data_IF_993398510704
#
_entry.id   IF_993398510704
#
_cell.length_a   1.000
_cell.length_b   1.000
_cell.length_c   1.000
_cell.angle_alpha   90.00
_cell.angle_beta   90.00
_cell.angle_gamma   90.00
#
_symmetry.space_group_name_H-M   'P 1'
#
loop_
_entity.id
_entity.type
_entity.pdbx_description
1 polymer ?
#
# COMPACT_ATOMS: atom_id res chain seq x y z
N UNK A 1 -5.55 27.38 -11.05
CA UNK A 1 -6.87 28.27 -11.18
C UNK A 1 -6.82 29.41 -10.93
N UNK A 2 -6.55 29.99 -11.54
CA UNK A 2 -6.89 31.97 -11.49
C UNK A 2 -7.53 32.01 -12.06
N UNK A 3 -8.95 33.24 -12.06
CA UNK A 3 -9.93 33.61 -12.72
C UNK A 3 -9.38 34.39 -13.76
N UNK A 4 -7.75 34.93 -14.31
CA UNK A 4 -7.10 35.70 -15.30
C UNK A 4 -7.08 34.52 -16.42
N UNK A 5 -7.17 33.45 -15.97
CA UNK A 5 -7.44 32.34 -17.23
C UNK A 5 -8.40 31.62 -17.25
N UNK A 6 -9.32 32.28 -16.73
CA UNK A 6 -10.65 32.12 -17.22
C UNK A 6 -11.55 33.33 -18.94
N UNK A 7 -11.96 32.43 -19.61
CA UNK A 7 -13.05 33.22 -20.17
C UNK A 7 -14.11 32.14 -19.98
N UNK A 8 -14.90 32.85 -19.73
CA UNK A 8 -16.41 32.58 -19.13
C UNK A 8 -16.36 31.03 -18.20
N UNK A 9 -16.69 29.84 -18.61
CA UNK A 9 -16.53 28.42 -18.04
C UNK A 9 -14.90 27.89 -18.38
N UNK A 10 -14.48 28.18 -19.70
CA UNK A 10 -13.48 28.28 -19.86
C UNK A 10 -12.22 28.51 -19.31
N UNK A 11 -11.00 27.30 -19.10
CA UNK A 11 -9.61 27.51 -18.50
C UNK A 11 -8.96 27.21 -19.23
N UNK A 12 -7.65 28.30 -19.50
CA UNK A 12 -6.21 27.85 -19.97
C UNK A 12 -5.53 29.02 -19.66
N UNK A 13 -4.81 28.33 -18.93
CA UNK A 13 -3.41 29.15 -18.52
C UNK A 13 -2.33 28.41 -20.10
N UNK A 14 -1.57 29.88 -20.15
CA UNK A 14 -0.37 29.26 -21.55
C UNK A 14 1.01 29.04 -21.25
N UNK A 15 1.28 28.19 -22.09
CA UNK A 15 2.86 27.37 -21.77
C UNK A 15 3.86 28.71 -21.16
N UNK A 16 4.03 29.61 -21.69
CA UNK A 16 4.85 30.67 -21.39
C UNK A 16 4.83 31.43 -19.56
N UNK A 17 3.29 30.53 -19.07
CA UNK A 17 2.84 31.23 -17.46
C UNK A 17 3.64 31.25 -16.54
N UNK A 18 4.87 30.47 -15.94
CA UNK A 18 5.38 30.37 -15.04
C UNK A 18 4.74 30.13 -13.54
N UNK A 19 3.65 30.96 -13.46
CA UNK A 19 2.37 30.15 -12.20
C UNK A 19 2.47 28.98 -12.04
N UNK A 20 2.70 28.16 -11.00
CA UNK A 20 2.42 26.32 -10.55
C UNK A 20 0.93 26.35 -10.56
N UNK A 21 1.11 25.03 -10.55
CA UNK A 21 -0.46 24.61 -10.54
C UNK A 21 -1.15 24.85 -8.99
N UNK A 22 -2.17 24.58 -8.32
CA UNK A 22 -2.64 25.10 -7.32
C UNK A 22 -3.99 25.03 -6.89
N UNK A 23 -4.66 23.61 -8.09
CA UNK A 23 -6.06 23.44 -8.04
C UNK A 23 -6.18 21.82 -8.46
N UNK A 24 -7.09 21.32 -8.44
CA UNK A 24 -7.32 19.89 -7.96
C UNK A 24 -8.67 19.79 -9.00
N UNK A 25 -9.43 19.29 -9.97
CA UNK A 25 -10.39 18.89 -10.63
C UNK A 25 -10.45 17.64 -11.03
N UNK A 26 -11.89 17.04 -11.11
CA UNK A 26 -12.35 15.58 -11.73
C UNK A 26 -12.81 15.79 -13.11
N UNK A 27 -12.22 15.37 -14.05
CA UNK A 27 -11.84 15.00 -15.50
C UNK A 27 -13.04 14.17 -15.62
N UNK A 28 -14.37 14.46 -16.59
CA UNK A 28 -15.99 13.97 -16.36
C UNK A 28 -16.18 13.61 -17.57
N UNK A 29 -15.54 14.25 -18.72
CA UNK A 29 -15.82 14.51 -20.41
C UNK A 29 -14.99 15.04 -20.81
N UNK A 30 -15.33 15.18 -22.04
CA UNK A 30 -14.50 15.74 -23.35
C UNK A 30 -15.56 16.51 -24.66
N UNK A 31 -14.83 17.04 -24.86
CA UNK A 31 -15.64 17.84 -26.42
C UNK A 31 -14.37 18.81 -27.31
N UNK A 32 -13.72 17.91 -28.45
CA UNK A 32 -13.16 17.97 -29.54
C UNK A 32 -13.44 19.26 -30.21
N UNK A 33 -14.35 19.45 -30.47
CA UNK A 33 -14.88 20.72 -30.91
C UNK A 33 -15.08 22.17 -30.27
N UNK A 34 -15.39 22.03 -28.47
CA UNK A 34 -15.17 22.84 -27.62
C UNK A 34 -14.02 24.19 -27.84
N UNK A 35 -14.67 25.73 -28.33
CA UNK A 35 -13.69 26.27 -28.68
C UNK A 35 -13.37 27.23 -27.12
N UNK A 36 -11.84 27.19 -27.19
CA UNK A 36 -11.51 27.81 -26.01
C UNK A 36 -10.41 28.70 -26.23
N UNK A 37 -9.87 30.01 -25.45
CA UNK A 37 -8.79 30.73 -26.22
C UNK A 37 -7.64 29.99 -26.05
N UNK A 38 -7.01 29.08 -26.17
CA UNK A 38 -5.64 28.51 -26.57
C UNK A 38 -5.22 29.28 -27.97
N UNK A 39 -4.18 29.24 -28.60
CA UNK A 39 -4.09 29.77 -29.87
C UNK A 39 -4.46 28.61 -30.83
N UNK A 40 -4.76 27.36 -30.44
CA UNK A 40 -5.07 25.95 -31.59
C UNK A 40 -6.63 26.00 -31.33
N UNK A 41 -7.19 26.91 -30.64
CA UNK A 41 -8.55 27.27 -30.16
C UNK A 41 -10.12 26.35 -30.03
N UNK A 42 -9.34 24.57 -30.34
CA UNK A 42 -10.46 23.66 -29.88
C UNK A 42 -9.70 22.67 -29.20
N UNK A 43 -11.07 21.98 -28.68
CA UNK A 43 -10.59 20.78 -27.85
C UNK A 43 -10.23 21.85 -25.93
N UNK A 44 -11.69 20.72 -25.04
CA UNK A 44 -11.27 20.41 -23.88
C UNK A 44 -11.70 19.68 -22.84
N UNK A 45 -11.27 19.60 -21.81
CA UNK A 45 -11.82 18.42 -20.62
C UNK A 45 -13.11 19.03 -20.18
N UNK A 46 -13.76 18.56 -19.77
CA UNK A 46 -15.03 19.17 -18.77
C UNK A 46 -14.48 18.45 -17.89
N UNK A 47 -14.53 19.58 -16.82
CA UNK A 47 -14.08 18.87 -15.56
C UNK A 47 -15.04 19.27 -14.31
N UNK A 48 -15.22 18.38 -13.46
CA UNK A 48 -15.95 18.80 -11.98
C UNK A 48 -15.52 19.64 -11.13
N UNK A 49 -15.87 20.40 -10.25
CA UNK A 49 -15.55 21.44 -9.38
C UNK A 49 -16.15 21.34 -8.33
N UNK A 50 -14.96 21.59 -7.32
CA UNK A 50 -15.56 21.83 -6.11
C UNK A 50 -15.76 22.63 -5.23
N UNK A 51 -16.37 23.50 -5.57
CA UNK A 51 -16.90 25.07 -5.45
C UNK A 51 -18.09 25.34 -5.47
N UNK A 52 -19.21 24.19 -5.59
CA UNK A 52 -20.62 24.47 -5.92
C UNK A 52 -21.13 25.06 -6.60
N UNK A 53 -22.67 24.46 -6.90
CA UNK A 53 -23.68 24.64 -8.08
C UNK A 53 -23.15 26.04 -8.39
N UNK A 54 -23.23 26.78 -7.80
CA UNK A 54 -23.38 28.17 -8.28
C UNK A 54 -22.17 28.55 -9.01
N UNK A 55 -21.24 27.95 -9.22
CA UNK A 55 -20.11 28.43 -10.20
C UNK A 55 -19.95 27.73 -11.58
N UNK A 56 -19.99 28.61 -12.42
CA UNK A 56 -20.01 28.79 -13.91
C UNK A 56 -21.41 27.79 -14.22
N UNK A 57 -20.95 26.35 -14.66
CA UNK A 57 -21.60 25.82 -15.14
C UNK A 57 -22.46 24.49 -14.17
N UNK A 58 -23.09 25.19 -13.54
CA UNK A 58 -24.02 24.14 -12.11
C UNK A 58 -22.13 23.17 -11.53
N UNK A 59 -21.56 23.84 -11.44
CA UNK A 59 -20.06 23.38 -10.84
C UNK A 59 -19.10 22.77 -12.00
N UNK A 60 -19.25 23.32 -13.43
CA UNK A 60 -18.32 22.61 -14.27
C UNK A 60 -17.25 23.47 -14.73
N UNK A 61 -16.34 23.27 -14.84
CA UNK A 61 -15.63 24.10 -16.20
C UNK A 61 -14.92 23.76 -17.23
N UNK A 62 -14.85 24.15 -18.52
CA UNK A 62 -14.03 23.39 -19.32
C UNK A 62 -12.48 24.09 -19.20
N UNK A 63 -11.63 22.65 -19.49
CA UNK A 63 -10.03 22.88 -19.36
C UNK A 63 -9.56 23.08 -20.47
N UNK A 64 -9.55 23.86 -21.39
CA UNK A 64 -8.55 23.22 -22.70
C UNK A 64 -7.42 22.50 -22.21
N UNK A 65 -7.13 21.31 -23.94
CA UNK A 65 -5.90 20.28 -23.82
C UNK A 65 -4.84 21.10 -24.28
N UNK A 66 -4.80 22.44 -24.42
CA UNK A 66 -3.57 22.94 -24.08
C UNK A 66 -3.44 23.82 -23.07
N UNK A 67 -3.93 23.75 -21.95
CA UNK A 67 -3.70 24.10 -21.08
C UNK A 67 -2.19 23.81 -20.31
N UNK A 68 -1.10 24.83 -19.25
CA UNK A 68 -0.11 24.26 -19.76
C UNK A 68 0.19 23.21 -18.17
N UNK A 69 -0.82 22.85 -17.58
CA UNK A 69 -0.81 22.09 -16.17
C UNK A 69 -1.76 20.75 -16.49
N UNK A 70 -3.26 20.96 -16.85
CA UNK A 70 -4.21 19.93 -17.03
C UNK A 70 -3.33 19.01 -18.07
N UNK A 71 -3.53 17.89 -17.34
CA UNK A 71 -3.05 16.33 -18.24
C UNK A 71 -1.50 16.40 -18.57
N UNK A 72 -0.65 17.68 -18.26
CA UNK A 72 0.52 17.78 -18.92
C UNK A 72 1.96 17.79 -17.62
N UNK A 73 1.32 17.38 -16.59
CA UNK A 73 2.65 17.72 -15.35
C UNK A 73 2.93 16.28 -14.90
N UNK A 74 4.03 15.52 -15.15
CA UNK A 74 4.40 14.70 -14.90
C UNK A 74 3.99 13.65 -13.60
N UNK A 75 4.02 14.66 -12.42
CA UNK A 75 3.52 14.21 -11.00
C UNK A 75 2.12 14.61 -10.29
N UNK A 76 1.59 15.52 -11.11
CA UNK A 76 0.28 16.10 -10.87
C UNK A 76 -0.47 16.26 -11.63
N UNK A 77 -0.24 15.89 -13.09
CA UNK A 77 -0.99 16.25 -14.25
C UNK A 77 -2.26 15.72 -14.38
N UNK A 78 -2.27 14.09 -14.60
CA UNK A 78 -3.55 12.92 -13.94
C UNK A 78 -2.94 12.00 -13.54
N UNK A 79 -4.08 11.63 -12.28
CA UNK A 79 -3.85 10.46 -12.14
C UNK A 79 -5.08 9.73 -12.79
N UNK A 80 -4.88 8.63 -13.11
CA UNK A 80 -6.37 7.61 -13.54
C UNK A 80 -6.52 6.12 -12.83
N UNK A 81 -7.31 5.78 -12.26
CA UNK A 81 -7.97 4.35 -11.95
C UNK A 81 -8.37 3.47 -13.16
N UNK A 82 -7.80 2.49 -12.96
CA UNK A 82 -8.57 1.14 -14.18
C UNK A 82 -8.52 0.23 -13.22
N UNK A 83 -9.56 -0.56 -13.67
CA UNK A 83 -10.13 -2.41 -13.14
C UNK A 83 -10.23 -1.49 -11.60
N UNK A 84 -11.05 -0.74 -11.13
CA UNK A 84 -11.15 -0.83 -9.85
C UNK A 84 -12.02 -1.76 -9.45
N UNK A 85 -11.50 -2.48 -8.10
CA UNK A 85 -12.64 -3.35 -7.33
C UNK A 85 -12.65 -2.74 -5.98
N UNK A 86 -13.71 -3.09 -5.53
CA UNK A 86 -13.49 -3.03 -4.12
C UNK A 86 -12.36 -3.66 -3.23
N UNK A 87 -12.49 -2.51 -2.05
CA UNK A 87 -10.83 -3.84 -1.57
C UNK A 87 -11.45 -5.04 -0.50
N UNK A 88 -11.12 -6.35 -1.74
CA UNK A 88 -11.21 -7.98 -1.14
C UNK A 88 -10.37 -8.15 -0.12
N UNK A 89 -9.12 -7.35 0.40
CA UNK A 89 -8.07 -7.98 0.95
C UNK A 89 -8.74 -7.32 2.75
N UNK A 90 -8.48 -8.22 3.88
CA UNK A 90 -8.82 -7.90 5.13
C UNK A 90 -7.22 -7.09 5.36
N UNK A 91 -6.15 -7.61 5.26
CA UNK A 91 -5.09 -7.35 5.51
C UNK A 91 -3.91 -7.06 4.40
N UNK A 92 -3.00 -5.77 4.62
CA UNK A 92 -2.55 -5.20 3.70
C UNK A 92 -0.74 -5.41 4.64
N UNK A 93 0.20 -5.75 4.07
CA UNK A 93 1.57 -6.01 4.92
C UNK A 93 2.35 -4.91 3.78
N UNK A 94 3.00 -3.75 5.11
CA UNK A 94 3.34 -2.72 4.08
C UNK A 94 4.38 -2.12 5.08
N UNK A 95 5.49 -1.30 4.21
CA UNK A 95 6.04 -0.40 5.28
C UNK A 95 6.17 1.00 5.12
N UNK A 96 5.83 1.43 4.09
CA UNK A 96 5.34 3.10 2.67
C UNK A 96 4.39 3.52 3.60
N UNK A 97 4.53 4.46 4.11
CA UNK A 97 3.03 5.01 5.16
C UNK A 97 2.42 6.13 4.14
N UNK A 98 3.26 6.61 3.10
CA UNK A 98 2.80 7.62 2.13
C UNK A 98 2.61 7.07 0.24
N UNK A 99 3.36 5.81 0.35
CA UNK A 99 3.65 5.60 -0.97
C UNK A 99 4.77 6.53 -1.87
N UNK A 100 4.59 6.59 -2.72
CA UNK A 100 5.86 6.74 -3.90
C UNK A 100 5.95 7.80 -3.44
N UNK A 101 7.08 8.09 -2.70
CA UNK A 101 7.75 9.40 -2.56
C UNK A 101 9.00 9.71 -2.93
N UNK A 102 10.09 8.77 -3.60
CA UNK A 102 11.17 8.92 -4.47
C UNK A 102 11.10 7.71 -5.38
N UNK A 103 12.26 7.41 -6.04
CA UNK A 103 12.35 6.27 -6.94
C UNK A 103 14.14 6.11 -6.99
N UNK A 104 14.55 4.67 -6.21
CA UNK A 104 15.68 3.80 -6.91
C UNK A 104 15.93 3.45 -8.33
N UNK A 105 16.00 4.77 -9.11
CA UNK A 105 16.22 4.45 -10.82
C UNK A 105 16.92 3.30 -11.28
N UNK A 106 18.39 2.91 -10.60
CA UNK A 106 18.98 1.41 -11.16
C UNK A 106 19.15 0.77 -10.80
N UNK A 107 17.90 0.27 -9.71
CA UNK A 107 17.42 -0.92 -8.69
C UNK A 107 16.55 -1.77 -9.76
N UNK A 108 17.20 -2.34 -9.64
CA UNK A 108 16.42 -3.85 -10.65
C UNK A 108 15.37 -4.68 -9.53
N UNK A 109 15.98 -5.09 -8.15
CA UNK A 109 15.59 -6.54 -7.61
C UNK A 109 15.70 -5.93 -6.18
N UNK A 110 14.34 -6.23 -5.39
CA UNK A 110 14.14 -5.14 -4.49
C UNK A 110 13.31 -6.25 -3.56
N UNK A 111 13.20 -6.36 -2.16
CA UNK A 111 12.37 -6.54 -1.26
C UNK A 111 12.14 -6.29 0.32
N UNK A 112 10.53 -6.36 0.38
CA UNK A 112 10.62 -5.98 2.25
C UNK A 112 10.46 -7.30 2.50
N UNK A 113 10.44 -7.26 3.43
CA UNK A 113 10.39 -8.57 4.87
C UNK A 113 9.44 -7.97 6.12
N UNK A 114 8.51 -9.13 6.02
CA UNK A 114 7.54 -8.94 6.60
C UNK A 114 7.22 -10.19 7.72
N UNK A 115 6.70 -9.74 9.06
CA UNK A 115 6.21 -10.98 9.59
C UNK A 115 4.77 -10.82 9.58
N UNK A 116 4.29 -11.89 9.99
CA UNK A 116 2.67 -12.49 10.15
C UNK A 116 1.87 -11.84 10.92
N UNK A 117 0.80 -11.12 10.72
CA UNK A 117 0.25 -10.34 12.03
C UNK A 117 -1.20 -11.38 12.69
N UNK A 118 -1.06 -12.28 11.69
CA UNK A 118 -2.73 -13.17 12.10
C UNK A 118 -2.33 -14.55 10.81
N UNK A 119 -3.32 -15.57 10.78
CA UNK A 119 -3.31 -16.02 10.26
C UNK A 119 -3.78 -15.67 9.01
N UNK A 120 -3.06 -15.48 7.64
CA UNK A 120 -3.77 -14.71 6.75
C UNK A 120 -3.24 -15.03 5.61
N UNK A 121 -4.23 -15.20 4.38
CA UNK A 121 -3.76 -16.08 3.16
C UNK A 121 -3.31 -15.00 2.39
N UNK A 122 -1.60 -14.79 2.04
CA UNK A 122 -1.43 -13.70 0.83
C UNK A 122 -2.03 -14.10 -0.51
N UNK A 123 -2.44 -13.33 -1.22
CA UNK A 123 -3.02 -14.13 -2.37
C UNK A 123 -2.41 -12.56 -4.02
N UNK A 124 -2.18 -11.73 -3.29
CA UNK A 124 -1.45 -10.73 -4.37
C UNK A 124 -0.27 -10.03 -3.25
N UNK A 125 0.71 -9.30 -4.66
CA UNK A 125 0.93 -8.57 -4.28
C UNK A 125 1.38 -6.79 -5.37
N UNK A 126 1.08 -5.82 -4.05
CA UNK A 126 1.35 -4.54 -4.82
C UNK A 126 2.38 -4.04 -5.10
N UNK A 127 2.91 -2.98 -6.03
CA UNK A 127 4.08 -2.40 -6.05
C UNK A 127 4.16 -1.13 -7.69
N UNK A 128 5.26 -0.33 -7.89
CA UNK A 128 4.82 0.67 -8.68
C UNK A 128 6.20 0.19 -9.84
N UNK A 129 5.50 0.87 -10.92
CA UNK A 129 6.70 0.52 -12.02
C UNK A 129 6.53 2.15 -12.56
N UNK A 130 8.02 2.53 -12.82
CA UNK A 130 8.39 3.85 -13.37
C UNK A 130 7.87 4.23 -14.84
N UNK A 131 8.14 3.16 -15.30
CA UNK A 131 7.44 3.32 -16.52
C UNK A 131 6.78 2.61 -17.45
N UNK A 132 6.42 2.62 -18.29
CA UNK A 132 5.18 1.62 -19.26
C UNK A 132 6.15 0.78 -20.20
N UNK A 133 4.91 -0.58 -20.26
CA UNK A 133 5.47 -1.65 -20.66
C UNK A 133 6.73 -2.46 -20.00
N UNK A 134 6.32 -2.08 -18.50
CA UNK A 134 7.46 -2.52 -17.54
C UNK A 134 7.41 -4.33 -17.52
N UNK A 135 8.00 -5.42 -17.58
CA UNK A 135 8.68 -6.80 -17.19
C UNK A 135 8.23 -6.57 -16.08
N UNK A 136 8.01 -7.60 -15.34
CA UNK A 136 8.05 -7.58 -13.71
C UNK A 136 8.04 -9.73 -13.31
N UNK A 137 8.75 -9.56 -11.99
CA UNK A 137 8.83 -10.56 -11.51
C UNK A 137 8.67 -10.52 -10.13
N UNK A 138 7.42 -10.67 -9.95
CA UNK A 138 6.96 -10.38 -8.02
C UNK A 138 7.05 -12.37 -7.39
N UNK A 139 7.62 -12.16 -6.25
CA UNK A 139 8.08 -13.63 -5.19
C UNK A 139 7.74 -13.57 -3.84
N UNK A 140 7.02 -14.37 -3.27
CA UNK A 140 6.81 -14.57 -2.02
C UNK A 140 7.81 -15.69 -1.22
N UNK A 141 9.07 -15.54 -0.91
CA UNK A 141 9.74 -16.03 -0.26
C UNK A 141 9.87 -16.54 1.32
N UNK A 142 10.14 -17.99 2.01
CA UNK A 142 10.41 -18.03 3.02
C UNK A 142 11.38 -17.67 4.28
N UNK A 143 12.25 -17.32 3.56
CA UNK A 143 13.24 -17.12 4.55
C UNK A 143 14.60 -16.29 3.76
N UNK A 144 15.17 -15.26 4.35
CA UNK A 144 16.69 -14.51 4.20
C UNK A 144 17.13 -14.86 5.33
N UNK A 145 18.44 -15.52 4.86
CA UNK A 145 19.83 -16.14 5.67
C UNK A 145 20.94 -15.94 4.59
N UNK A 146 21.84 -15.43 5.64
CA UNK A 146 23.03 -15.10 4.80
C UNK A 146 23.39 -14.07 3.52
N UNK A 147 22.59 -13.54 3.38
CA UNK A 147 22.36 -12.50 2.00
C UNK A 147 21.70 -13.47 1.02
N UNK A 148 20.99 -14.59 1.51
CA UNK A 148 20.17 -15.19 -0.05
C UNK A 148 18.77 -15.49 0.76
N UNK A 149 18.12 -15.12 -0.59
CA UNK A 149 16.16 -15.29 -0.13
C UNK A 149 15.87 -17.04 -0.99
N UNK A 150 15.73 -17.61 0.09
CA UNK A 150 15.41 -19.28 -0.09
C UNK A 150 13.68 -19.55 -0.02
N UNK A 151 13.49 -20.64 -0.28
CA UNK A 151 11.81 -21.39 0.07
C UNK A 151 11.35 -20.76 -0.45
N UNK A 152 11.27 -20.69 -2.01
CA UNK A 152 9.92 -20.07 -2.95
C UNK A 152 8.66 -20.65 -2.42
N UNK A 153 7.80 -19.45 -2.34
CA UNK A 153 6.18 -19.86 -1.87
C UNK A 153 5.20 -19.80 -3.11
N UNK A 154 5.27 -18.97 -3.80
CA UNK A 154 4.52 -18.59 -4.78
C UNK A 154 5.01 -17.34 -5.97
N UNK A 155 4.56 -17.28 -7.03
CA UNK A 155 5.22 -16.14 -8.04
C UNK A 155 4.22 -16.00 -8.76
N UNK A 156 4.62 -14.40 -9.45
CA UNK A 156 3.61 -13.55 -10.52
C UNK A 156 4.86 -13.30 -11.50
N UNK A 157 4.67 -13.61 -12.50
CA UNK A 157 5.19 -12.67 -13.56
C UNK A 157 4.04 -12.10 -14.82
N UNK A 158 4.88 -11.04 -15.60
CA UNK A 158 3.98 -10.03 -16.63
C UNK A 158 4.42 -8.97 -16.88
N UNK A 159 3.89 -8.50 -17.89
CA UNK A 159 4.47 -7.06 -18.60
C UNK A 159 2.87 -6.12 -18.21
N UNK A 160 3.22 -5.09 -17.43
CA UNK A 160 2.43 -4.13 -17.30
C UNK A 160 2.66 -2.91 -18.31
N UNK A 161 1.37 -2.87 -18.92
CA UNK A 161 1.19 -1.99 -20.24
C UNK A 161 1.51 -0.32 -19.95
N UNK A 162 0.90 0.12 -18.48
CA UNK A 162 1.48 1.65 -18.23
C UNK A 162 2.00 1.35 -16.83
N UNK A 163 2.95 2.74 -16.47
CA UNK A 163 3.51 3.32 -15.57
C UNK A 163 2.07 3.37 -14.51
N UNK A 164 3.16 3.09 -12.98
CA UNK A 164 1.97 3.38 -12.21
C UNK A 164 1.85 2.63 -10.61
N UNK A 165 1.08 2.21 -10.10
CA UNK A 165 1.14 1.47 -8.95
C UNK A 165 0.02 -0.06 -9.71
N UNK A 166 0.55 -1.14 -9.40
CA UNK A 166 -0.21 -2.79 -9.66
C UNK A 166 -0.41 -3.56 -8.97
N UNK A 167 -1.23 -4.09 -8.70
CA UNK A 167 -1.74 -5.36 -7.83
C UNK A 167 -1.75 -6.49 -8.70
N UNK A 168 -0.99 -7.71 -8.80
CA UNK A 168 -0.54 -9.21 -9.48
C UNK A 168 -0.79 -9.88 -8.50
N UNK A 169 -1.94 -11.12 -9.20
CA UNK A 169 -2.00 -12.04 -8.57
C UNK A 169 -1.12 -12.72 -8.23
N UNK A 170 -1.25 -13.64 -7.26
CA UNK A 170 0.32 -14.37 -7.07
C UNK A 170 -0.46 -16.68 -7.58
N UNK A 171 0.70 -16.67 -8.28
CA UNK A 171 0.12 -18.73 -9.05
C UNK A 171 -0.71 -19.36 -8.01
N UNK A 172 -0.24 -18.99 -6.78
CA UNK A 172 -0.86 -19.53 -5.58
C UNK A 172 -1.17 -18.67 -4.57
N UNK A 173 -2.55 -19.16 -3.58
CA UNK A 173 -2.43 -18.15 -2.19
C UNK A 173 -1.14 -18.81 -1.19
N UNK A 174 -0.20 -18.28 -0.35
CA UNK A 174 0.69 -18.33 0.32
C UNK A 174 -0.13 -18.09 1.78
N UNK A 175 0.03 -19.03 2.53
CA UNK A 175 -0.21 -18.94 4.08
C UNK A 175 0.83 -18.46 4.91
N UNK A 176 0.56 -17.75 5.92
CA UNK A 176 1.82 -16.75 6.76
C UNK A 176 1.00 -16.79 7.94
N UNK A 177 1.54 -16.82 9.05
CA UNK A 177 1.65 -17.39 10.38
C UNK A 177 2.23 -15.92 11.43
N UNK A 178 1.46 -15.94 12.45
CA UNK A 178 1.90 -14.94 13.27
C UNK A 178 3.16 -14.78 13.84
N UNK A 179 3.69 -13.78 14.24
CA UNK A 179 5.45 -13.93 14.55
C UNK A 179 6.41 -14.84 13.13
N UNK A 180 5.47 -15.35 12.51
CA UNK A 180 6.57 -16.10 11.35
C UNK A 180 7.53 -15.14 10.01
N UNK A 181 8.49 -14.54 9.50
CA UNK A 181 9.06 -14.44 8.37
C UNK A 181 8.28 -14.79 7.12
N UNK A 182 7.97 -13.57 6.50
CA UNK A 182 8.28 -13.97 4.71
C UNK A 182 8.42 -12.88 4.05
N UNK A 183 9.32 -13.10 3.11
CA UNK A 183 9.88 -12.23 2.18
C UNK A 183 9.35 -11.74 0.43
N UNK A 184 8.87 -10.68 0.94
CA UNK A 184 8.10 -9.85 -0.93
C UNK A 184 9.22 -9.36 -1.60
N UNK A 185 9.65 -10.11 -2.37
CA UNK A 185 10.40 -9.63 -3.66
C UNK A 185 10.07 -9.31 -5.40
N UNK A 186 10.14 -8.02 -5.49
CA UNK A 186 10.30 -7.55 -6.98
C UNK A 186 11.41 -7.54 -7.60
N UNK A 187 10.90 -8.07 -8.56
CA UNK A 187 12.05 -7.46 -9.53
C UNK A 187 11.34 -6.81 -11.08
N UNK A 188 12.36 -5.72 -11.78
CA UNK A 188 11.38 -4.94 -12.96
C UNK A 188 12.48 -5.05 -13.87
N UNK A 189 12.51 -5.16 -14.81
CA UNK A 189 13.07 -5.12 -16.08
C UNK A 189 13.98 -4.21 -16.45
N UNK A 190 13.18 -2.75 -15.94
CA UNK A 190 13.83 -1.18 -16.10
C UNK A 190 14.14 -0.87 -15.03
N UNK A 191 14.40 -1.67 -14.38
CA UNK A 191 14.72 -1.07 -12.81
C UNK A 191 13.25 0.49 -11.78
N UNK A 192 13.78 1.00 -11.45
CA UNK A 192 13.22 2.30 -10.79
C UNK A 192 12.10 1.55 -9.89
N UNK A 193 12.76 1.19 -8.43
CA UNK A 193 11.78 1.17 -7.12
C UNK A 193 11.38 2.48 -6.66
N UNK A 194 9.79 2.71 -6.24
CA UNK A 194 9.29 3.29 -5.96
C UNK A 194 9.45 3.27 -4.30
N UNK A 195 9.89 4.21 -3.83
CA UNK A 195 10.24 3.81 -1.84
C UNK A 195 9.50 5.04 -1.55
N UNK A 196 8.63 4.99 -0.07
CA UNK A 196 8.43 6.31 0.97
C UNK A 196 9.73 6.82 1.36
N UNK A 197 10.06 8.02 1.84
CA UNK A 197 10.80 8.47 2.77
C UNK A 197 10.19 9.87 2.82
N UNK A 198 10.77 10.68 4.44
CA UNK A 198 10.93 11.66 4.72
C UNK A 198 11.25 12.35 3.72
N UNK A 199 10.38 13.37 3.43
CA UNK A 199 10.28 14.13 2.00
C UNK A 199 9.94 15.27 2.24
N UNK A 200 10.08 16.85 1.53
CA UNK A 200 9.61 18.15 1.99
C UNK A 200 9.02 17.91 0.53
N UNK A 201 7.67 18.56 0.42
CA UNK A 201 6.64 19.11 -0.38
C UNK A 201 6.34 20.32 -0.69
N UNK A 202 7.13 20.90 -1.88
CA UNK A 202 6.86 22.71 -1.74
C UNK A 202 5.88 22.83 -2.94
N UNK A 203 4.66 22.38 -3.12
CA UNK A 203 4.02 22.98 -3.59
C UNK A 203 2.51 22.34 -2.85
N UNK A 204 1.80 23.13 -1.54
CA UNK A 204 0.53 23.19 -1.25
C UNK A 204 -0.40 23.32 -2.30
N UNK A 205 -1.44 22.71 -2.71
CA UNK A 205 -2.95 23.11 -3.05
C UNK A 205 -3.54 23.67 -2.18
N UNK A 206 -2.90 25.04 -1.85
CA UNK A 206 -3.73 25.80 -0.76
C UNK A 206 -3.41 27.60 -1.19
N UNK A 207 -4.78 28.14 -1.75
CA UNK A 207 -5.06 29.45 -2.49
C UNK A 207 -4.37 30.24 -1.70
N UNK A 208 -3.91 32.31 -2.40
CA UNK A 208 -4.09 32.64 -0.81
C UNK A 208 -5.30 33.04 -0.33
N UNK A 209 -4.83 32.65 1.20
CA UNK A 209 -6.29 33.25 2.87
C UNK A 209 -6.93 32.07 3.43
N UNK A 210 -6.09 31.23 3.07
CA UNK A 210 -7.06 29.54 4.40
C UNK A 210 -6.51 30.46 6.21
N UNK A 211 -7.50 31.21 6.51
CA UNK A 211 -7.09 31.54 7.94
C UNK A 211 -7.97 30.17 8.62
N UNK A 212 -7.30 28.80 9.37
CA UNK A 212 -7.47 27.85 10.28
C UNK A 212 -8.91 27.82 10.78
N UNK A 213 -9.97 27.88 10.51
CA UNK A 213 -10.94 27.50 11.56
C UNK A 213 -10.73 26.91 13.06
N UNK A 214 -10.23 27.32 14.25
CA UNK A 214 -9.89 26.80 15.60
C UNK A 214 -10.29 25.47 15.59
N UNK A 215 -9.00 24.76 15.47
CA UNK A 215 -8.90 23.05 16.36
C UNK A 215 -9.68 23.24 17.18
N UNK A 216 -10.62 21.82 17.17
CA UNK A 216 -11.09 21.74 18.13
C UNK A 216 -10.70 20.67 18.73
N UNK A 217 -10.00 20.60 19.74
CA UNK A 217 -8.57 19.58 20.44
C UNK A 217 -10.04 18.16 20.72
N UNK A 218 -9.75 17.31 20.42
CA UNK A 218 -10.26 15.75 20.19
C UNK A 218 -9.23 15.45 21.42
N UNK A 219 -9.39 14.81 22.77
CA UNK A 219 -8.56 14.74 23.10
C UNK A 219 -7.97 13.34 23.39
N UNK A 220 -6.85 13.31 22.61
CA UNK A 220 -6.09 11.55 22.66
C UNK A 220 -4.97 12.20 21.39
N UNK A 221 -3.85 12.50 22.06
CA UNK A 221 -2.90 13.41 21.57
C UNK A 221 -2.06 12.42 20.32
N UNK A 222 -2.34 13.25 18.90
CA UNK A 222 -1.77 13.10 17.98
C UNK A 222 -0.41 14.31 17.85
N UNK A 223 0.91 13.91 17.73
CA UNK A 223 2.10 14.41 16.99
C UNK A 223 1.85 15.09 16.01
N UNK A 224 1.59 16.35 16.02
CA UNK A 224 1.09 17.34 15.01
C UNK A 224 2.59 18.13 15.26
N UNK A 225 3.41 17.78 14.08
CA UNK A 225 5.04 18.76 14.21
C UNK A 225 4.19 19.89 12.75
N UNK A 226 3.79 20.73 13.85
CA UNK A 226 3.76 22.21 12.56
C UNK A 226 5.00 23.32 13.30
N UNK A 227 6.14 22.92 12.70
CA UNK A 227 7.03 24.17 12.51
C UNK A 227 6.47 24.87 11.25
N UNK A 228 5.31 25.78 11.82
CA UNK A 228 5.13 27.08 11.23
C UNK A 228 6.97 27.67 11.01
N UNK A 229 6.95 28.13 9.88
CA UNK A 229 8.20 28.78 9.32
C UNK A 229 7.71 29.78 8.37
N UNK A 230 8.09 31.16 8.50
CA UNK A 230 7.35 31.89 7.66
C UNK A 230 8.09 31.96 6.18
N UNK A 231 7.84 32.47 4.73
CA UNK A 231 8.08 32.87 3.68
C UNK A 231 8.58 31.30 2.61
N UNK A 232 7.44 30.40 2.20
CA UNK A 232 7.95 30.02 0.99
C UNK A 232 7.66 28.26 1.73
N UNK A 233 6.17 28.17 1.80
CA UNK A 233 5.63 27.22 2.82
C UNK A 233 5.98 25.59 1.95
N UNK A 234 6.96 24.69 2.16
CA UNK A 234 6.77 23.20 2.19
C UNK A 234 6.66 22.87 3.41
N UNK A 235 6.00 21.90 3.18
CA UNK A 235 5.20 20.88 4.02
C UNK A 235 6.17 19.23 3.83
N UNK A 236 6.54 19.34 5.49
CA UNK A 236 7.96 18.18 4.98
C UNK A 236 6.76 16.94 5.64
N UNK A 237 6.28 15.54 5.04
CA UNK A 237 5.50 14.80 5.00
C UNK A 237 7.12 13.76 5.29
N UNK A 238 6.55 13.37 6.94
CA UNK A 238 7.58 12.89 7.63
C UNK A 238 7.24 11.10 7.81
N UNK A 239 8.12 10.31 6.83
CA UNK A 239 8.11 8.78 7.21
C UNK A 239 9.24 8.08 8.44
N UNK A 240 8.78 6.68 8.25
CA UNK A 240 9.65 5.82 9.50
C UNK A 240 9.84 4.36 9.02
N UNK A 241 11.37 4.34 9.08
CA UNK A 241 11.22 3.00 8.54
C UNK A 241 12.33 2.19 9.62
N UNK A 242 12.65 0.91 9.90
CA UNK A 242 13.75 0.44 10.74
C UNK A 242 14.34 -0.58 10.15
N UNK A 243 15.99 -1.02 10.29
CA UNK A 243 16.58 -1.50 9.66
C UNK A 243 15.96 -3.29 10.15
N UNK A 244 16.00 -3.68 8.52
CA UNK A 244 15.85 -5.00 8.06
C UNK A 244 14.18 -5.17 7.23
N UNK A 245 13.48 -3.80 7.30
CA UNK A 245 12.59 -3.88 6.32
C UNK A 245 12.48 -3.97 5.25
N UNK A 246 13.25 -3.51 4.41
CA UNK A 246 13.13 -3.13 3.17
C UNK A 246 14.78 -3.17 2.34
N UNK A 247 15.21 -3.97 1.61
CA UNK A 247 16.25 -4.48 0.57
C UNK A 247 16.44 -4.16 -0.65
N UNK A 248 17.68 -3.94 -1.13
CA UNK A 248 17.85 -3.65 -2.77
C UNK A 248 18.94 -4.35 -3.09
N UNK A 249 19.33 -4.81 -4.51
CA UNK A 249 20.07 -5.71 -5.14
C UNK A 249 21.28 -4.97 -5.32
N UNK A 250 22.56 -4.69 -5.12
CA UNK A 250 23.88 -4.05 -5.43
C UNK A 250 25.05 -5.28 -6.26
N UNK A 251 24.99 -5.27 -7.47
CA UNK A 251 25.60 -6.61 -7.64
C UNK A 251 25.28 -7.61 -7.07
N UNK A 252 26.27 -8.42 -6.66
CA UNK A 252 25.80 -9.47 -5.78
C UNK A 252 25.23 -9.51 -4.06
N UNK A 253 25.40 -8.67 -3.77
CA UNK A 253 24.87 -8.02 -2.27
C UNK A 253 23.44 -7.71 -2.53
N UNK A 254 23.09 -7.82 -0.60
CA UNK A 254 21.30 -7.78 -0.82
C UNK A 254 21.88 -5.85 0.16
N UNK A 255 21.32 -4.61 0.01
CA UNK A 255 21.87 -3.94 0.55
C UNK A 255 20.61 -3.39 1.94
N UNK A 256 20.40 -2.92 2.98
CA UNK A 256 19.46 -2.14 3.55
C UNK A 256 19.35 -0.86 3.36
N UNK A 257 17.69 -1.05 2.48
CA UNK A 257 17.58 0.18 2.25
C UNK A 257 17.60 1.97 3.47
N UNK A 258 16.94 0.99 4.50
CA UNK A 258 17.53 2.51 5.76
C UNK A 258 18.87 2.79 6.09
N UNK A 259 20.40 1.94 5.52
CA UNK A 259 21.30 2.48 5.40
C UNK A 259 21.81 3.37 4.69
N UNK A 260 20.75 3.78 3.30
CA UNK A 260 20.62 4.86 2.49
C UNK A 260 20.25 6.30 3.05
N UNK A 261 18.65 5.83 3.58
CA UNK A 261 18.04 6.52 4.53
C UNK A 261 17.22 6.48 5.28
N UNK A 262 17.23 6.28 6.51
CA UNK A 262 16.87 5.68 7.92
C UNK A 262 15.02 6.59 7.84
N UNK A 263 14.64 7.05 7.12
CA UNK A 263 13.14 6.88 6.67
C UNK A 263 12.69 5.68 5.81
N UNK A 264 13.34 5.26 4.91
CA UNK A 264 13.41 4.59 3.81
C UNK A 264 12.42 3.35 3.59
N UNK A 265 11.19 2.53 2.78
CA UNK A 265 10.62 1.64 2.94
C UNK A 265 10.18 1.75 0.83
N UNK A 266 10.64 0.12 0.98
CA UNK A 266 9.84 0.14 -0.46
C UNK A 266 8.72 0.17 -1.03
N UNK A 267 7.92 0.60 -2.00
CA UNK A 267 6.59 0.78 -2.03
C UNK A 267 6.07 -0.81 -2.69
N UNK A 268 6.12 -2.42 -1.99
CA UNK A 268 5.94 -3.21 -1.93
C UNK A 268 4.71 -3.66 -1.33
N UNK A 269 3.77 -4.52 -1.53
CA UNK A 269 2.66 -4.61 -0.36
C UNK A 269 2.34 -6.17 -0.81
N UNK A 270 2.23 -6.83 0.07
CA UNK A 270 1.61 -8.09 0.59
C UNK A 270 -0.18 -8.21 0.71
N UNK A 271 -0.72 -7.93 -0.36
CA UNK A 271 -2.24 -8.17 0.09
C UNK A 271 -2.90 -9.79 0.64
N UNK A 272 -3.84 -9.64 1.85
CA UNK A 272 -3.71 -11.24 2.15
C UNK A 272 -5.47 -10.70 2.95
N UNK A 273 -6.08 -12.05 2.70
CA UNK A 273 -7.26 -12.44 3.63
C UNK A 273 -7.06 -12.79 4.82
N UNK A 274 -7.90 -12.55 5.59
CA UNK A 274 -7.46 -12.77 6.91
C UNK A 274 -8.34 -14.18 7.12
N UNK A 275 -7.72 -15.15 7.08
CA UNK A 275 -8.68 -16.50 7.97
C UNK A 275 -9.12 -16.48 9.29
N UNK A 276 -9.57 -16.89 10.11
CA UNK A 276 -10.22 -16.87 11.08
C UNK A 276 -9.39 -17.73 11.94
N UNK A 277 -8.73 -18.58 12.70
CA UNK A 277 -7.83 -19.04 13.44
C UNK A 277 -8.35 -19.96 13.51
N UNK A 278 -8.49 -21.42 12.94
CA UNK A 278 -9.92 -22.15 13.44
C UNK A 278 -9.40 -23.08 14.55
N UNK A 279 -9.92 -22.49 15.90
CA UNK A 279 -9.42 -23.34 16.90
C UNK A 279 -9.36 -24.83 16.63
N UNK A 280 -8.61 -25.41 17.53
CA UNK A 280 -8.02 -26.96 17.12
C UNK A 280 -7.16 -27.08 16.29
N UNK A 281 -6.57 -26.43 15.20
CA UNK A 281 -5.69 -26.54 14.38
C UNK A 281 -4.40 -25.84 14.60
N UNK A 282 -3.85 -26.68 15.34
CA UNK A 282 -2.49 -26.79 15.80
C UNK A 282 -1.22 -26.80 14.98
N UNK A 283 -1.62 -27.95 14.24
CA UNK A 283 -0.14 -27.99 13.28
C UNK A 283 -0.58 -27.26 12.22
N UNK A 284 -1.11 -26.65 11.92
CA UNK A 284 -1.63 -25.03 11.04
C UNK A 284 -2.36 -25.92 9.43
N UNK A 285 -2.56 -26.66 9.00
CA UNK A 285 -2.83 -27.43 7.88
C UNK A 285 -4.19 -27.13 7.45
N UNK A 286 -4.86 -26.54 8.26
CA UNK A 286 -6.45 -25.71 7.98
C UNK A 286 -7.18 -26.96 7.95
N UNK A 287 -6.99 -27.96 8.55
CA UNK A 287 -7.81 -29.14 9.49
C UNK A 287 -7.68 -29.37 10.91
N UNK A 288 -8.45 -29.89 11.28
CA UNK A 288 -8.87 -30.29 12.60
C UNK A 288 -9.14 -31.96 12.84
N UNK A 289 -7.83 -32.62 12.93
CA UNK A 289 -7.71 -33.75 12.74
C UNK A 289 -6.59 -34.22 13.90
N UNK A 290 -6.45 -35.87 13.28
CA UNK A 290 -5.57 -36.60 14.45
C UNK A 290 -3.93 -36.18 14.48
N UNK A 291 -4.05 -35.27 13.03
CA UNK A 291 -2.24 -34.43 13.65
C UNK A 291 -2.04 -33.39 14.30
N UNK A 292 -3.43 -32.62 14.76
CA UNK A 292 -3.52 -31.86 15.69
C UNK A 292 -3.57 -31.93 17.22
N UNK A 293 -4.08 -33.34 17.21
CA UNK A 293 -4.09 -33.83 18.26
C UNK A 293 -2.40 -34.67 18.77
N UNK A 294 -1.84 -34.79 18.01
CA UNK A 294 -0.34 -35.29 17.67
C UNK A 294 0.50 -34.17 18.72
N UNK A 295 0.03 -32.97 17.95
CA UNK A 295 0.46 -31.38 18.45
C UNK A 295 -0.21 -31.11 19.80
N UNK A 296 -1.25 -31.14 19.92
CA UNK A 296 -1.65 -31.06 21.82
C UNK A 296 -1.10 -32.08 22.70
N UNK A 297 -1.18 -33.52 21.86
CA UNK A 297 -0.22 -34.18 22.92
C UNK A 297 1.15 -34.22 23.34
N UNK A 298 2.22 -33.49 22.33
CA UNK A 298 3.25 -33.16 22.79
C UNK A 298 2.87 -32.16 23.29
N UNK A 299 2.26 -31.13 23.81
CA UNK A 299 2.44 -30.03 24.37
C UNK A 299 2.05 -30.62 25.48
N UNK A 300 1.26 -31.88 26.32
CA UNK A 300 0.51 -32.23 27.33
C UNK A 300 0.93 -31.38 28.54
N UNK A 301 0.26 -31.17 29.53
CA UNK A 301 0.61 -30.87 30.61
C UNK A 301 1.95 -29.98 31.16
N UNK A 302 1.87 -29.18 30.03
CA UNK A 302 2.90 -27.75 29.84
C UNK A 302 2.33 -26.35 30.18
N UNK A 303 3.48 -25.51 30.41
CA UNK A 303 2.68 -24.15 30.59
C UNK A 303 3.79 -23.09 30.28
N UNK A 304 3.77 -21.59 29.90
CA UNK A 304 4.72 -21.23 29.52
C UNK A 304 5.55 -21.10 30.41
N UNK A 305 7.08 -21.04 29.44
CA UNK A 305 8.39 -20.64 29.94
C UNK A 305 9.00 -22.57 29.74
N UNK A 306 8.07 -23.16 29.41
CA UNK A 306 8.31 -25.01 29.25
C UNK A 306 8.95 -25.08 27.58
N UNK A 307 9.83 -26.07 27.50
CA UNK A 307 10.20 -26.53 26.25
C UNK A 307 9.12 -26.97 25.28
N UNK A 308 8.39 -27.69 25.86
CA UNK A 308 7.33 -28.51 24.52
C UNK A 308 5.80 -27.35 24.70
N UNK A 309 6.02 -26.31 25.58
CA UNK A 309 4.77 -25.59 25.51
C UNK A 309 4.29 -24.95 24.14
N UNK A 310 3.43 -24.84 23.53
CA UNK A 310 2.58 -24.34 22.72
C UNK A 310 1.40 -24.06 23.00
N UNK A 311 1.77 -21.88 23.13
CA UNK A 311 0.90 -21.15 23.38
C UNK A 311 -0.95 -21.59 22.37
N UNK A 312 -0.61 -21.79 21.21
CA UNK A 312 -2.08 -22.43 20.21
C UNK A 312 -2.47 -23.52 20.70
N UNK A 313 -1.88 -24.53 21.69
CA UNK A 313 -3.19 -26.06 22.60
C UNK A 313 -3.52 -25.14 23.86
N UNK A 314 -3.66 -23.92 24.72
CA UNK A 314 -4.24 -23.73 25.35
C UNK A 314 -5.15 -22.67 24.81
N UNK A 315 -6.17 -23.63 25.00
CA UNK A 315 -7.32 -23.18 24.31
C UNK A 315 -8.77 -22.95 25.02
N UNK A 316 -8.82 -23.52 26.11
CA UNK A 316 -9.81 -23.19 27.43
C UNK A 316 -9.48 -21.91 28.06
N UNK A 317 -10.42 -21.53 29.00
CA UNK A 317 -10.72 -20.02 29.76
C UNK A 317 -10.81 -20.63 31.01
N UNK A 318 -10.18 -19.58 31.55
CA UNK A 318 -9.15 -18.67 31.34
C UNK A 318 -7.92 -18.91 30.66
N UNK A 319 -7.47 -18.18 29.82
CA UNK A 319 -5.97 -18.15 28.77
C UNK A 319 -4.97 -18.23 29.87
N UNK A 320 -3.93 -19.18 29.74
CA UNK A 320 -2.53 -18.98 30.24
C UNK A 320 -2.16 -19.87 31.35
N UNK A 321 -3.05 -20.61 31.57
CA UNK A 321 -2.99 -22.04 32.55
C UNK A 321 -2.54 -23.41 31.58
N UNK A 322 -1.83 -24.59 32.70
CA UNK A 322 -1.40 -25.51 32.12
C UNK A 322 -2.39 -26.30 31.04
N UNK A 323 -1.66 -26.48 29.92
CA UNK A 323 -2.37 -27.61 28.92
C UNK A 323 -2.90 -28.85 29.49
N UNK A 324 -4.12 -29.20 29.52
CA UNK A 324 -4.92 -30.04 30.30
C UNK A 324 -6.13 -30.57 29.63
N UNK A 325 -7.00 -31.20 30.93
CA UNK A 325 -8.07 -31.90 30.04
C UNK A 325 -9.03 -30.87 29.69
N UNK A 326 -9.24 -29.55 29.99
CA UNK A 326 -10.05 -28.77 29.94
C UNK A 326 -9.99 -27.96 28.09
N UNK A 327 -8.60 -28.13 27.45
CA UNK A 327 -8.08 -27.62 26.35
C UNK A 327 -8.01 -28.46 25.37
N UNK A 328 -8.51 -30.25 26.00
CA UNK A 328 -8.88 -31.57 25.20
C UNK A 328 -10.08 -31.33 25.10
N UNK A 329 -10.98 -31.26 25.79
CA UNK A 329 -12.68 -30.92 25.96
C UNK A 329 -12.67 -29.79 24.81
N UNK A 330 -11.81 -28.74 24.62
CA UNK A 330 -12.06 -27.85 24.18
C UNK A 330 -12.44 -28.00 22.60
N UNK A 331 -10.92 -28.78 21.91
CA UNK A 331 -10.41 -29.22 21.06
C UNK A 331 -11.32 -30.22 20.94
N UNK A 332 -11.41 -31.62 21.62
CA UNK A 332 -12.82 -32.48 20.83
C UNK A 332 -14.35 -32.04 20.51
N UNK A 333 -14.24 -30.99 20.97
CA UNK A 333 -15.75 -30.06 20.63
C UNK A 333 -15.74 -30.02 19.34
N UNK A 334 -14.78 -28.58 19.31
CA UNK A 334 -14.65 -28.46 17.99
C UNK A 334 -13.48 -29.06 17.01
N UNK A 335 -13.15 -30.49 17.09
CA UNK A 335 -13.08 -31.63 16.08
C UNK A 335 -14.17 -32.24 15.75
N UNK A 336 -15.31 -32.58 16.68
CA UNK A 336 -16.65 -33.10 16.47
C UNK A 336 -17.52 -32.54 15.59
N UNK A 337 -17.45 -30.78 15.92
CA UNK A 337 -18.78 -30.27 14.97
C UNK A 337 -17.91 -30.00 13.66
N UNK A 338 -17.13 -30.00 13.85
CA UNK A 338 -16.03 -29.47 12.04
C UNK A 338 -16.53 -31.16 11.29
N UNK A 339 -16.89 -32.09 11.90
CA UNK A 339 -17.17 -33.83 11.09
C UNK A 339 -18.60 -34.37 11.66
N UNK A 340 -19.73 -33.44 11.93
CA UNK A 340 -20.67 -33.89 12.08
C UNK A 340 -21.47 -33.09 10.61
N UNK A 341 -20.95 -32.27 10.51
CA UNK A 341 -21.70 -31.45 8.85
C UNK A 341 -21.44 -32.31 7.46
N UNK A 342 -22.60 -33.34 6.99
CA UNK A 342 -22.07 -34.04 6.41
C UNK A 342 -21.78 -33.04 4.75
N UNK A 343 -20.63 -33.42 4.24
CA UNK A 343 -20.65 -33.09 3.16
C UNK A 343 -21.47 -32.88 1.82
#
# INVERSE_FOLDING_TARGET
FDMRFMSGSVHYQPRGSAMLPNHSVAIVGWDDDKVTPAPQGLGAWLCKNSWGTGYFEDGYIWISYWDRWCCQEPDMGAVFFRDVEPMRYDRVYYHDLHGRRDTLTDCHEAFNAFWGQGRDTVEAVSFYTAVDGAAYTAVVYESFRQGRLSGELARASGTLAYRGFHTVELDRPVEVFPAEDFFVYVWLSQGGHAYDRTSEVPVLLGGPGWEPAQAMETSRGAFLGKTALEDGQSVLVVSAANPGESYYRTGEQWVDLHDLDGSANFCIKALATAREAVAGDFNRDGRVDERDLAVLAGAWLTQEGQEAYRRICDISQPDGEIIDMEDFAVFTRIWADLHIVPR
#
